data_IF_879757632511
#
_entry.id   IF_879757632511
#
_cell.length_a   1.000
_cell.length_b   1.000
_cell.length_c   1.000
_cell.angle_alpha   90.00
_cell.angle_beta   90.00
_cell.angle_gamma   90.00
#
_symmetry.space_group_name_H-M   'P 1'
#
loop_
_entity.id
_entity.type
_entity.pdbx_description
1 polymer ?
#
# COMPACT_ATOMS: atom_id res chain seq x y z
N UNK A 1 -5.69 -18.12 -8.85
CA UNK A 1 -6.13 -16.92 -8.62
C UNK A 1 -6.03 -16.04 -7.40
N UNK A 2 -5.49 -15.36 -6.85
CA UNK A 2 -5.82 -15.01 -5.88
C UNK A 2 -6.64 -14.55 -5.12
N UNK A 3 -6.81 -15.20 -3.99
CA UNK A 3 -7.99 -14.87 -3.10
C UNK A 3 -8.22 -13.61 -2.55
N UNK A 4 -7.13 -12.86 -2.28
CA UNK A 4 -7.17 -11.03 -2.14
C UNK A 4 -7.23 -10.35 -3.40
N UNK A 5 -8.54 -9.47 -3.21
CA UNK A 5 -8.06 -8.44 -3.85
C UNK A 5 -7.12 -7.97 -4.19
N UNK A 6 -6.34 -7.67 -5.16
CA UNK A 6 -4.93 -6.37 -5.43
C UNK A 6 -5.63 -5.37 -5.27
N UNK A 7 -6.60 -5.10 -5.07
CA UNK A 7 -6.83 -3.25 -5.35
C UNK A 7 -7.16 -2.91 -3.81
N UNK A 8 -7.50 -3.85 -2.92
CA UNK A 8 -8.11 -3.20 -1.84
C UNK A 8 -6.59 -2.07 -1.23
N UNK A 9 -5.34 -1.70 -1.77
CA UNK A 9 -4.74 -0.75 -1.19
C UNK A 9 -4.00 0.19 -2.55
N UNK A 10 -4.95 0.89 -2.79
CA UNK A 10 -4.25 1.68 -3.93
C UNK A 10 -4.19 3.53 -3.58
N UNK A 11 -3.50 3.95 -3.79
CA UNK A 11 -3.33 5.75 -4.03
C UNK A 11 -4.06 6.37 -5.11
N UNK A 12 -4.61 7.31 -4.80
CA UNK A 12 -4.90 8.02 -6.08
C UNK A 12 -4.66 9.43 -5.34
N UNK A 13 -4.15 10.68 -6.47
CA UNK A 13 -3.52 11.66 -6.60
C UNK A 13 -4.46 13.14 -5.97
N UNK A 14 -5.65 12.66 -6.21
CA UNK A 14 -6.83 13.45 -5.29
C UNK A 14 -7.68 12.31 -5.52
N UNK A 15 -9.25 12.26 -4.73
CA UNK A 15 -10.15 11.83 -4.21
C UNK A 15 -10.82 11.62 -5.36
N UNK A 16 -10.71 12.82 -6.33
CA UNK A 16 -11.52 13.04 -7.89
C UNK A 16 -10.70 12.51 -9.14
N UNK A 17 -9.45 12.36 -8.80
CA UNK A 17 -8.55 11.52 -10.21
C UNK A 17 -9.04 10.63 -10.42
N UNK A 18 -8.60 10.32 -12.08
CA UNK A 18 -8.85 9.13 -12.18
C UNK A 18 -7.54 8.32 -12.53
N UNK A 19 -6.04 9.08 -11.97
CA UNK A 19 -5.37 8.16 -12.19
C UNK A 19 -4.59 7.39 -10.64
N UNK A 20 -4.64 6.55 -10.77
CA UNK A 20 -4.44 5.57 -9.50
C UNK A 20 -2.69 4.82 -9.71
N UNK A 21 -2.53 4.64 -8.50
CA UNK A 21 -0.85 4.11 -7.99
C UNK A 21 -0.97 2.94 -7.17
N UNK A 22 0.06 2.44 -6.85
CA UNK A 22 0.47 1.51 -5.77
C UNK A 22 1.89 1.87 -5.56
N UNK A 23 2.32 1.36 -3.94
CA UNK A 23 3.30 1.95 -3.66
C UNK A 23 4.36 0.23 -3.91
N UNK A 24 5.08 0.41 -3.92
CA UNK A 24 6.28 -0.94 -4.41
C UNK A 24 5.92 -1.72 -3.32
N UNK A 25 5.76 -1.31 -2.23
CA UNK A 25 5.67 -2.23 -1.43
C UNK A 25 4.06 -3.10 -0.90
N UNK A 26 3.15 -2.98 -1.84
CA UNK A 26 2.05 -3.43 -2.02
C UNK A 26 2.52 -4.47 -2.98
N UNK A 27 2.87 -3.44 -4.64
CA UNK A 27 3.67 -4.33 -5.45
C UNK A 27 4.45 -6.09 -5.28
N UNK A 28 5.04 -5.51 -4.24
CA UNK A 28 6.00 -6.66 -3.20
C UNK A 28 4.98 -7.64 -2.46
N UNK A 29 4.02 -7.62 -1.90
CA UNK A 29 2.60 -8.21 -1.14
C UNK A 29 2.36 -9.40 -2.37
N UNK A 30 1.73 -8.15 -3.36
CA UNK A 30 1.35 -9.16 -4.55
C UNK A 30 2.05 -10.20 -4.74
N UNK A 31 2.94 -9.71 -5.22
CA UNK A 31 3.95 -10.73 -6.11
C UNK A 31 4.15 -12.11 -5.44
N UNK A 32 4.40 -11.54 -3.99
CA UNK A 32 4.60 -12.64 -2.94
C UNK A 32 3.35 -14.11 -3.01
N UNK A 33 2.06 -13.21 -2.71
CA UNK A 33 0.97 -13.85 -2.93
C UNK A 33 0.88 -14.66 -4.13
N UNK A 34 1.60 -14.59 -5.01
CA UNK A 34 1.54 -14.95 -6.38
C UNK A 34 2.49 -16.29 -6.47
N UNK A 35 3.29 -15.94 -5.98
CA UNK A 35 4.77 -16.53 -5.54
C UNK A 35 4.18 -17.93 -4.91
N UNK A 36 3.17 -17.69 -3.81
CA UNK A 36 3.29 -19.24 -3.04
C UNK A 36 1.88 -19.48 -2.99
N UNK A 37 1.36 -19.42 -3.87
CA UNK A 37 -0.01 -19.81 -4.77
C UNK A 37 0.15 -20.52 -5.72
N UNK A 38 -1.15 -21.71 -5.99
CA UNK A 38 -0.87 -22.94 -6.59
C UNK A 38 -0.94 -22.73 -8.03
N UNK A 39 -1.04 -21.24 -8.71
CA UNK A 39 -0.93 -21.25 -9.94
C UNK A 39 -0.01 -19.52 -10.07
N UNK A 40 0.95 -20.24 -9.83
CA UNK A 40 1.59 -19.04 -9.60
C UNK A 40 1.87 -18.24 -11.21
N UNK A 41 2.37 -19.07 -12.63
CA UNK A 41 2.64 -18.27 -13.89
C UNK A 41 1.27 -17.73 -13.77
N UNK A 42 0.21 -18.24 -13.75
CA UNK A 42 -1.07 -17.31 -14.28
C UNK A 42 -1.29 -16.11 -13.07
N UNK A 43 -1.33 -16.26 -12.20
CA UNK A 43 -1.08 -14.90 -10.96
C UNK A 43 0.21 -14.07 -11.01
N UNK A 44 1.14 -14.32 -12.09
CA UNK A 44 2.09 -13.31 -11.66
C UNK A 44 1.56 -12.49 -12.98
N UNK A 45 1.00 -13.47 -13.99
CA UNK A 45 0.50 -13.10 -15.54
C UNK A 45 -0.32 -11.62 -14.83
N UNK A 46 -1.67 -12.05 -14.22
CA UNK A 46 -2.37 -11.09 -13.80
C UNK A 46 -2.00 -9.66 -13.37
N UNK A 47 -0.90 -10.11 -12.17
CA UNK A 47 -0.35 -8.88 -11.55
C UNK A 47 0.25 -7.70 -12.42
N UNK A 48 1.20 -8.68 -13.68
CA UNK A 48 1.63 -8.07 -14.51
C UNK A 48 0.62 -6.81 -15.15
N UNK A 49 -0.30 -7.81 -15.50
CA UNK A 49 -1.41 -7.21 -16.25
C UNK A 49 -2.05 -6.00 -15.53
N UNK A 50 -2.56 -6.16 -14.43
CA UNK A 50 -3.06 -4.87 -13.34
C UNK A 50 -2.29 -3.96 -13.18
N UNK A 51 -1.02 -4.06 -13.22
CA UNK A 51 0.48 -2.79 -12.46
C UNK A 51 0.36 -2.42 -13.53
N UNK A 52 0.80 -2.68 -14.73
CA UNK A 52 1.11 -2.27 -16.01
C UNK A 52 -0.34 -1.18 -16.41
N UNK A 53 -1.32 -1.25 -15.97
CA UNK A 53 -2.03 0.53 -15.91
C UNK A 53 -1.77 1.32 -15.11
N UNK A 54 -1.21 0.93 -13.71
CA UNK A 54 -1.19 1.55 -12.77
C UNK A 54 0.41 2.34 -12.71
N UNK A 55 0.43 3.72 -11.74
CA UNK A 55 1.83 3.70 -11.54
C UNK A 55 2.36 3.12 -10.44
N UNK A 56 3.61 2.78 -10.58
CA UNK A 56 4.27 2.06 -9.21
C UNK A 56 4.95 2.98 -8.98
N UNK A 57 4.89 3.67 -7.40
CA UNK A 57 5.81 4.65 -6.82
C UNK A 57 6.85 3.49 -5.89
N UNK A 58 7.91 4.09 -5.79
CA UNK A 58 9.43 3.60 -5.18
C UNK A 58 9.11 4.10 -3.83
N UNK A 59 9.14 2.95 -2.52
CA UNK A 59 9.06 3.48 -0.78
C UNK A 59 10.82 4.05 -1.03
N UNK A 60 10.71 5.08 -1.14
CA UNK A 60 11.87 6.00 -0.93
C UNK A 60 12.51 6.29 0.67
N UNK A 61 13.47 7.73 0.75
CA UNK A 61 13.88 7.96 1.97
C UNK A 61 12.79 8.95 2.93
N UNK A 62 11.99 9.78 2.13
CA UNK A 62 11.08 10.37 2.26
C UNK A 62 9.80 9.47 2.74
N UNK A 63 9.55 8.47 2.31
CA UNK A 63 8.79 7.36 3.07
C UNK A 63 9.01 6.91 4.28
N UNK A 64 10.53 6.47 4.02
CA UNK A 64 10.88 5.90 5.47
C UNK A 64 11.05 6.72 6.59
N UNK A 65 11.30 8.31 6.16
CA UNK A 65 10.80 9.13 7.63
C UNK A 65 9.64 9.48 7.93
N UNK A 66 8.87 9.34 6.92
CA UNK A 66 7.24 9.36 7.26
C UNK A 66 6.94 7.87 8.27
N UNK A 67 7.70 7.12 7.88
CA UNK A 67 7.32 5.64 9.02
C UNK A 67 8.14 5.64 10.28
N UNK A 68 9.07 6.25 10.13
CA UNK A 68 9.74 6.38 11.62
C UNK A 68 8.59 7.32 12.53
N UNK A 69 8.39 8.63 11.56
CA UNK A 69 7.39 9.33 12.71
C UNK A 69 5.94 8.40 13.00
N UNK A 70 5.29 8.10 12.19
CA UNK A 70 4.31 7.58 12.26
C UNK A 70 4.95 5.79 13.02
N UNK A 71 5.28 5.42 13.23
CA UNK A 71 5.61 4.89 13.56
C UNK A 71 5.93 4.95 15.85
N UNK A 72 6.73 6.05 15.30
CA UNK A 72 6.80 6.38 17.28
C UNK A 72 5.52 6.92 18.04
N UNK A 73 4.81 7.67 16.77
CA UNK A 73 3.36 8.35 17.45
C UNK A 73 2.32 7.21 17.68
N UNK A 74 2.70 6.12 16.63
CA UNK A 74 1.53 4.90 16.97
C UNK A 74 1.99 4.23 18.29
N UNK A 75 3.00 3.91 18.36
CA UNK A 75 3.75 3.43 19.85
C UNK A 75 3.35 3.87 21.07
N UNK A 76 3.37 4.87 21.17
CA UNK A 76 3.28 6.02 22.25
C UNK A 76 1.81 6.36 22.42
N UNK A 77 0.55 5.78 21.61
CA UNK A 77 -0.49 6.03 21.78
C UNK A 77 -0.66 4.53 22.52
N UNK A 78 0.21 3.17 22.35
CA UNK A 78 -0.80 2.19 22.25
C UNK A 78 -1.65 1.43 21.16
N UNK A 79 -1.24 2.22 20.11
CA UNK A 79 -2.09 1.77 18.46
C UNK A 79 -1.33 0.79 17.29
N UNK A 80 -0.44 0.12 17.77
CA UNK A 80 0.20 -0.46 17.01
C UNK A 80 -0.68 -0.62 15.49
N UNK A 81 -0.34 -0.91 13.96
CA UNK A 81 -0.78 -1.48 13.23
C UNK A 81 0.19 -2.50 12.51
N UNK A 82 -0.20 -2.74 11.47
CA UNK A 82 0.44 -3.85 10.73
C UNK A 82 1.82 -3.54 9.92
N UNK A 83 3.00 -3.77 10.28
CA UNK A 83 4.26 -3.56 9.75
C UNK A 83 4.15 -2.89 7.92
N UNK A 84 3.37 -3.51 7.06
CA UNK A 84 3.12 -2.89 5.58
C UNK A 84 2.35 -1.86 5.33
N UNK A 85 1.42 -2.23 6.62
CA UNK A 85 0.11 -1.38 6.36
C UNK A 85 1.07 0.09 6.77
N UNK A 86 2.21 0.17 8.29
CA UNK A 86 2.65 1.62 8.44
C UNK A 86 3.67 1.89 7.13
N UNK A 87 4.38 1.18 6.12
CA UNK A 87 5.07 1.54 5.54
C UNK A 87 4.19 2.25 4.37
N UNK A 88 3.03 1.37 3.85
CA UNK A 88 2.29 1.85 2.81
C UNK A 88 1.38 3.27 3.47
N UNK A 89 1.19 3.49 4.51
CA UNK A 89 0.42 4.50 5.34
C UNK A 89 1.56 5.57 5.17
N UNK A 90 2.73 5.89 5.39
CA UNK A 90 4.07 6.30 5.63
C UNK A 90 4.27 7.15 4.22
N UNK A 91 4.18 6.09 2.75
CA UNK A 91 4.24 6.40 1.22
C UNK A 91 3.22 7.28 1.21
N UNK A 92 1.78 7.12 1.54
CA UNK A 92 1.10 7.89 1.02
C UNK A 92 0.99 9.20 1.63
N UNK A 93 1.16 9.42 2.94
CA UNK A 93 1.30 10.19 3.54
C UNK A 93 2.68 11.31 2.86
N UNK A 94 3.85 11.10 3.08
CA UNK A 94 5.13 11.27 2.38
C UNK A 94 4.51 11.96 0.68
N UNK A 95 3.96 11.55 0.06
CA UNK A 95 3.42 12.09 -1.88
C UNK A 95 2.24 12.86 -1.43
N UNK A 96 1.76 12.38 -0.07
CA UNK A 96 0.49 13.94 -0.34
C UNK A 96 -0.78 13.10 -1.64
N UNK A 97 -0.87 11.75 -0.99
CA UNK A 97 -1.65 10.73 -1.95
C UNK A 97 -2.76 10.54 -1.17
N UNK A 98 -3.74 10.47 -1.73
CA UNK A 98 -5.13 9.96 -1.11
C UNK A 98 -5.29 7.94 -0.86
N UNK A 99 -4.93 8.03 0.52
CA UNK A 99 -5.48 6.18 0.50
C UNK A 99 -6.47 5.06 0.08
N UNK A 100 -6.85 4.89 -0.88
CA UNK A 100 -8.12 3.79 -1.45
C UNK A 100 -7.92 2.55 -0.81
N UNK A 101 -8.69 2.43 0.88
CA UNK A 101 -8.41 0.86 0.76
C UNK A 101 -9.80 0.30 1.70
N UNK A 102 -9.98 -0.91 1.88
CA UNK A 102 -10.86 -1.54 2.41
C UNK A 102 -10.65 -1.66 4.29
N UNK A 103 -9.03 -1.43 4.78
CA UNK A 103 -8.83 -1.50 6.14
C UNK A 103 -8.76 0.15 6.73
N UNK A 104 -10.04 0.51 6.74
CA UNK A 104 -10.23 2.06 7.36
C UNK A 104 -10.03 1.85 8.54
N UNK A 105 -10.09 1.10 9.84
CA UNK A 105 -10.18 0.92 11.07
C UNK A 105 -8.65 0.77 11.20
N UNK A 106 -7.33 0.63 10.70
CA UNK A 106 -6.46 0.33 11.15
C UNK A 106 -5.55 2.07 10.84
N UNK A 107 -5.55 2.34 9.10
CA UNK A 107 -5.52 3.52 8.23
C UNK A 107 -5.87 4.93 9.05
N UNK A 108 -6.90 4.87 9.43
CA UNK A 108 -7.86 6.09 10.11
C UNK A 108 -6.35 5.94 11.68
N UNK A 109 -5.70 5.56 12.07
CA UNK A 109 -5.17 5.61 13.35
C UNK A 109 -3.83 6.26 13.21
N UNK A 110 -3.37 6.03 11.86
CA UNK A 110 -2.27 6.84 11.35
C UNK A 110 -2.55 8.47 11.23
N UNK A 111 -1.63 9.77 11.94
CA UNK A 111 -1.75 10.74 11.97
C UNK A 111 -1.60 11.66 10.33
N UNK A 112 -2.16 12.35 10.35
CA UNK A 112 -2.23 13.31 8.89
C UNK A 112 -2.42 12.38 7.31
N UNK A 113 -3.55 11.26 7.31
CA UNK A 113 -3.04 10.55 6.28
C UNK A 113 -4.60 10.93 5.67
#
# INVERSE_FOLDING_TARGET
MLKRRPVEVLFTFNANASRMAISSITLAELLHGAEKSSRVSENLAAIEDFYSRLEVLPYGTKAAQHDGAIRAALEKLGQPIGVNEMHIAAHARSEGLVLVTNNIGEFARVPAL
#
